data_IF_372005094221
#
_entry.id   IF_372005094221
#
_cell.length_a   1.000
_cell.length_b   1.000
_cell.length_c   1.000
_cell.angle_alpha   90.00
_cell.angle_beta   90.00
_cell.angle_gamma   90.00
#
_symmetry.space_group_name_H-M   'P 1'
#
loop_
_entity.id
_entity.type
_entity.pdbx_description
1 polymer ?
#
# COMPACT_ATOMS: atom_id res chain seq x y z
N UNK A 1 14.28 12.89 -8.29
CA UNK A 1 13.79 11.25 -7.87
C UNK A 1 14.71 10.47 -7.49
N UNK A 2 14.23 9.84 -6.41
CA UNK A 2 15.60 9.30 -6.20
C UNK A 2 14.69 7.63 -6.23
N UNK A 3 15.22 6.42 -6.30
CA UNK A 3 15.23 5.28 -7.14
C UNK A 3 14.90 4.21 -5.83
N UNK A 4 13.43 4.62 -5.44
CA UNK A 4 12.64 3.86 -4.45
C UNK A 4 12.77 2.24 -4.40
N UNK A 5 13.80 1.40 -5.51
CA UNK A 5 13.80 0.13 -5.25
C UNK A 5 15.47 -0.01 -4.89
N UNK A 6 15.97 0.37 -4.46
CA UNK A 6 17.64 0.56 -3.28
C UNK A 6 17.38 -0.83 -2.87
N UNK A 7 18.50 -1.67 -3.62
CA UNK A 7 18.59 -2.97 -2.88
C UNK A 7 19.14 -2.64 -1.13
N UNK A 8 18.53 -3.48 -0.65
CA UNK A 8 18.59 -3.77 1.18
C UNK A 8 18.09 -2.29 1.67
N UNK A 9 17.33 -1.30 1.30
CA UNK A 9 16.36 -0.91 1.35
C UNK A 9 14.43 -0.70 1.18
N UNK A 10 13.99 -0.37 2.42
CA UNK A 10 13.02 -0.85 2.10
C UNK A 10 12.33 0.94 2.04
N UNK A 11 11.40 0.94 1.37
CA UNK A 11 10.76 2.30 0.85
C UNK A 11 9.48 2.52 1.84
N UNK A 12 9.18 3.30 2.91
CA UNK A 12 7.85 3.78 3.63
C UNK A 12 6.97 5.03 3.52
N UNK A 13 7.71 5.68 2.28
CA UNK A 13 7.22 6.73 2.07
C UNK A 13 8.04 8.09 2.02
N UNK A 14 7.67 9.34 2.29
CA UNK A 14 8.32 10.55 2.03
C UNK A 14 7.56 11.49 3.65
N UNK A 15 8.88 12.06 3.69
CA UNK A 15 8.61 13.19 5.01
C UNK A 15 7.87 13.95 4.73
N UNK A 16 7.13 14.39 5.81
CA UNK A 16 5.55 15.51 6.45
C UNK A 16 6.52 16.57 7.06
N UNK A 17 6.67 17.80 6.44
CA UNK A 17 6.99 19.08 7.17
C UNK A 17 5.44 19.77 7.63
N UNK A 18 5.74 19.16 9.18
CA UNK A 18 4.91 19.79 10.06
C UNK A 18 4.20 21.38 9.86
N UNK A 19 5.31 21.85 9.44
CA UNK A 19 5.57 23.69 9.44
C UNK A 19 4.92 24.34 8.48
N UNK A 20 5.34 23.43 7.08
CA UNK A 20 4.47 23.59 5.86
C UNK A 20 3.21 22.83 5.46
N UNK A 21 2.49 22.00 6.71
CA UNK A 21 1.65 21.08 6.26
C UNK A 21 1.53 20.10 5.11
N UNK A 22 2.41 20.07 4.51
CA UNK A 22 2.90 19.28 3.31
C UNK A 22 3.34 17.87 3.20
N UNK A 23 3.54 16.80 2.40
CA UNK A 23 4.51 16.31 2.31
C UNK A 23 5.38 16.36 1.53
N UNK A 24 6.93 16.40 1.88
CA UNK A 24 7.87 16.84 1.09
C UNK A 24 8.69 15.62 -0.04
N UNK A 25 9.57 16.07 -0.61
CA UNK A 25 10.19 15.06 -1.78
C UNK A 25 11.06 14.07 -1.30
N UNK A 26 11.13 14.32 -0.27
CA UNK A 26 12.47 13.39 0.66
C UNK A 26 11.81 11.60 0.75
N UNK A 27 12.55 11.11 0.62
CA UNK A 27 12.05 9.49 0.41
C UNK A 27 12.30 9.11 1.97
N UNK A 28 11.59 8.46 2.54
CA UNK A 28 11.56 7.78 4.19
C UNK A 28 12.00 6.29 3.83
N UNK A 29 13.16 5.80 4.03
CA UNK A 29 14.24 4.83 3.90
C UNK A 29 14.30 3.93 5.53
N UNK A 30 14.10 2.37 4.95
CA UNK A 30 14.47 1.66 6.49
C UNK A 30 15.44 0.65 5.75
N UNK A 31 16.83 0.72 6.44
CA UNK A 31 17.84 -0.82 5.58
C UNK A 31 17.17 -1.98 6.35
N UNK A 32 17.59 -2.68 5.29
CA UNK A 32 16.94 -4.35 5.44
C UNK A 32 17.14 -5.05 6.83
N UNK A 33 18.76 -4.43 6.90
CA UNK A 33 19.72 -4.82 8.05
C UNK A 33 18.95 -4.22 9.60
N UNK A 34 18.16 -3.89 9.55
CA UNK A 34 17.44 -3.47 11.10
C UNK A 34 16.24 -4.63 11.24
N UNK A 35 15.55 -5.06 9.89
CA UNK A 35 14.39 -5.67 10.43
C UNK A 35 15.35 -7.51 11.12
N UNK A 36 16.77 -7.62 11.30
CA UNK A 36 17.28 -8.02 12.61
C UNK A 36 16.96 -8.06 13.88
N UNK A 37 16.05 -6.37 14.51
CA UNK A 37 15.59 -6.49 15.59
C UNK A 37 14.27 -6.13 15.53
N UNK A 38 13.61 -5.84 16.60
CA UNK A 38 12.56 -5.60 17.17
C UNK A 38 12.06 -4.50 16.01
N UNK A 39 10.86 -4.20 16.12
CA UNK A 39 9.98 -3.06 16.53
C UNK A 39 8.34 -2.99 16.27
N UNK A 40 8.04 -1.96 17.02
CA UNK A 40 6.67 -1.90 17.37
C UNK A 40 6.01 -0.59 17.04
N UNK A 41 4.77 -0.66 16.21
CA UNK A 41 4.12 0.25 15.53
C UNK A 41 2.97 1.08 16.86
N UNK A 42 3.14 1.95 17.13
CA UNK A 42 2.35 2.59 18.07
C UNK A 42 1.25 3.90 17.56
N UNK A 43 -0.10 3.67 17.31
CA UNK A 43 -0.42 4.78 17.37
C UNK A 43 -1.94 4.97 17.66
N UNK A 44 -3.07 5.97 17.38
CA UNK A 44 -4.38 5.75 17.81
C UNK A 44 -5.28 5.12 16.96
N UNK A 45 -6.22 4.62 17.04
CA UNK A 45 -7.43 4.02 16.23
C UNK A 45 -7.30 4.73 14.81
N UNK A 46 -7.70 4.36 13.73
CA UNK A 46 -7.73 5.46 12.28
C UNK A 46 -5.88 6.07 11.61
N UNK A 47 -5.03 6.05 13.09
CA UNK A 47 -3.51 6.63 12.89
C UNK A 47 -2.73 6.24 11.59
N UNK A 48 -3.10 5.03 10.76
CA UNK A 48 -2.34 4.46 9.85
C UNK A 48 -1.56 2.74 10.27
N UNK A 49 -1.47 2.65 11.54
CA UNK A 49 -0.57 1.40 12.12
C UNK A 49 -0.52 0.29 11.43
N UNK A 50 -1.93 -0.30 10.61
CA UNK A 50 -1.83 -1.29 9.88
C UNK A 50 -1.49 -0.65 8.44
N UNK A 51 -1.36 0.02 8.03
CA UNK A 51 -0.87 0.87 6.56
C UNK A 51 0.13 0.86 6.55
N UNK A 52 1.17 1.21 7.79
CA UNK A 52 1.83 1.30 7.74
C UNK A 52 3.23 -0.26 8.13
N UNK A 53 2.74 -0.91 8.86
CA UNK A 53 2.97 -2.82 8.83
C UNK A 53 2.42 -3.43 7.53
N UNK A 54 1.48 -2.88 6.70
CA UNK A 54 1.26 -3.74 5.39
C UNK A 54 2.56 -3.08 4.65
N UNK A 55 2.84 -1.79 4.22
CA UNK A 55 3.90 -1.02 3.63
C UNK A 55 5.63 -1.85 4.24
N UNK A 56 5.68 -2.40 5.21
CA UNK A 56 6.88 -2.66 5.65
C UNK A 56 6.65 -4.21 5.93
N UNK A 57 6.02 -5.11 5.39
CA UNK A 57 5.65 -6.50 4.91
C UNK A 57 5.67 -6.75 3.37
N UNK A 58 5.23 -5.46 2.57
CA UNK A 58 5.51 -5.50 1.03
C UNK A 58 6.86 -5.15 0.48
N UNK A 59 7.50 -4.06 1.45
CA UNK A 59 9.05 -3.85 1.01
C UNK A 59 9.83 -4.89 1.21
N UNK A 60 9.61 -5.81 2.69
CA UNK A 60 10.40 -6.92 2.53
C UNK A 60 10.12 -7.39 1.55
N UNK A 61 8.93 -8.40 1.14
CA UNK A 61 8.39 -9.09 0.33
C UNK A 61 9.25 -8.98 -1.44
N UNK A 62 9.58 -6.78 -1.13
CA UNK A 62 9.82 -6.91 -3.03
C UNK A 62 11.58 -7.10 -2.19
N UNK A 63 12.11 -7.29 -1.80
CA UNK A 63 13.35 -7.17 -1.06
C UNK A 63 13.85 -8.99 -1.14
N UNK A 64 12.54 -9.59 -1.43
CA UNK A 64 13.33 -11.41 -1.18
C UNK A 64 13.31 -11.87 -0.11
N UNK A 65 12.62 -10.87 0.85
CA UNK A 65 12.59 -11.59 3.00
C UNK A 65 11.31 -12.11 2.97
N UNK A 66 11.32 -13.47 3.45
CA UNK A 66 10.43 -14.02 3.62
C UNK A 66 9.61 -13.70 4.84
N UNK A 67 8.24 -13.61 4.74
CA UNK A 67 7.01 -12.90 5.83
C UNK A 67 6.32 -13.96 6.48
N UNK A 68 6.26 -13.78 7.95
CA UNK A 68 5.20 -14.98 8.39
C UNK A 68 4.61 -13.86 9.21
N UNK A 69 3.15 -13.36 8.54
CA UNK A 69 2.55 -12.93 9.43
C UNK A 69 1.44 -13.55 10.14
N UNK A 70 1.32 -13.34 11.57
CA UNK A 70 0.20 -13.90 12.99
C UNK A 70 -0.69 -12.70 12.81
N UNK A 71 -1.91 -12.53 12.48
CA UNK A 71 -3.19 -11.81 12.20
C UNK A 71 -4.06 -12.16 12.79
N UNK A 72 -4.63 -12.21 14.41
CA UNK A 72 -5.78 -12.38 14.16
C UNK A 72 -6.84 -12.07 14.52
N UNK A 73 -7.00 -10.57 13.91
CA UNK A 73 -7.72 -9.55 13.56
C UNK A 73 -8.33 -9.73 12.48
N UNK A 74 -7.29 -10.18 11.18
CA UNK A 74 -7.89 -10.55 10.12
C UNK A 74 -7.74 -9.22 9.32
N UNK A 75 -7.16 -8.21 9.30
CA UNK A 75 -7.00 -6.70 9.08
C UNK A 75 -5.84 -7.40 7.47
N UNK A 76 -5.11 -8.38 7.25
CA UNK A 76 -3.37 -8.64 6.79
C UNK A 76 -4.11 -9.19 5.50
N UNK A 77 -5.57 -9.60 5.68
CA UNK A 77 -5.90 -10.76 3.93
C UNK A 77 -5.41 -10.19 2.91
N UNK A 78 -5.86 -8.68 2.60
CA UNK A 78 -5.39 -7.96 1.70
C UNK A 78 -3.94 -7.96 1.03
N UNK A 79 -2.99 -8.13 1.89
CA UNK A 79 -2.08 -8.32 0.98
C UNK A 79 -2.11 -9.69 0.03
N UNK A 80 -2.53 -10.05 -0.06
CA UNK A 80 -2.85 -11.30 -0.65
C UNK A 80 -3.66 -11.29 -2.43
N UNK A 81 -4.20 -9.33 -2.27
CA UNK A 81 -4.74 -9.11 -3.24
C UNK A 81 -4.06 -7.97 -4.39
N UNK A 82 -3.49 -8.70 -5.32
CA UNK A 82 -2.23 -7.62 -6.06
C UNK A 82 -3.05 -7.90 -7.39
N UNK A 83 -3.10 -6.48 -7.86
CA UNK A 83 -3.89 -6.19 -9.00
C UNK A 83 -2.44 -5.22 -9.64
N UNK A 84 -1.86 -6.05 -10.75
CA UNK A 84 -0.37 -5.48 -11.17
C UNK A 84 -1.27 -4.39 -12.45
N UNK A 85 -2.12 -4.42 -13.03
CA UNK A 85 -2.65 -3.68 -14.44
C UNK A 85 -3.74 -2.95 -13.58
N UNK A 86 -3.84 -2.95 -12.40
CA UNK A 86 -5.15 -2.23 -11.96
C UNK A 86 -6.31 -1.83 -13.37
N UNK A 87 -7.04 -3.14 -13.58
CA UNK A 87 -7.83 -3.36 -14.50
C UNK A 87 -8.84 -3.17 -13.73
N UNK A 88 -10.18 -2.22 -14.04
CA UNK A 88 -11.63 -2.53 -13.64
C UNK A 88 -12.15 -3.95 -13.24
N UNK A 89 -11.72 -4.87 -13.71
CA UNK A 89 -11.98 -6.44 -13.87
C UNK A 89 -11.68 -6.68 -12.69
N UNK A 90 -10.77 -6.39 -12.23
CA UNK A 90 -9.95 -6.87 -11.18
C UNK A 90 -10.20 -6.70 -9.80
N UNK A 91 -11.18 -5.21 -9.62
CA UNK A 91 -11.72 -5.37 -8.32
C UNK A 91 -13.47 -5.23 -8.19
N UNK A 92 -13.50 -5.47 -9.92
CA UNK A 92 -15.08 -5.83 -9.89
C UNK A 92 -15.92 -7.29 -9.07
N UNK A 93 -14.72 -7.97 -8.54
CA UNK A 93 -15.63 -8.94 -7.36
C UNK A 93 -15.90 -8.39 -6.50
N UNK A 94 -14.78 -7.81 -5.91
CA UNK A 94 -14.99 -6.68 -4.53
C UNK A 94 -16.39 -6.16 -4.40
N UNK A 95 -16.30 -5.79 -5.30
CA UNK A 95 -17.56 -4.19 -5.06
C UNK A 95 -19.14 -5.41 -4.59
N UNK A 96 -19.04 -4.43 -3.31
CA UNK A 96 -20.73 -4.78 -3.13
C UNK A 96 -21.60 -4.06 -3.65
N UNK A 97 -22.11 -5.23 -4.34
CA UNK A 97 -23.40 -4.81 -5.36
C UNK A 97 -24.74 -4.12 -4.39
N UNK A 98 -24.66 -4.35 -3.81
CA UNK A 98 -26.00 -3.87 -2.74
C UNK A 98 -25.62 -2.52 -2.41
N UNK A 99 -24.40 -2.18 -1.63
CA UNK A 99 -23.92 -0.68 -1.36
C UNK A 99 -23.87 0.43 -3.06
N UNK A 100 -23.15 -0.15 -3.73
CA UNK A 100 -23.32 0.39 -5.13
C UNK A 100 -24.74 0.92 -5.62
N UNK A 101 -25.41 -0.33 -5.91
CA UNK A 101 -27.21 0.15 -6.16
C UNK A 101 -27.77 1.49 -5.05
N UNK A 102 -27.11 1.42 -3.88
CA UNK A 102 -27.79 2.33 -3.11
C UNK A 102 -27.22 3.84 -3.14
N UNK A 103 -26.06 3.50 -3.95
CA UNK A 103 -25.34 4.78 -4.17
C UNK A 103 -25.49 5.43 -5.64
N UNK A 104 -26.82 4.91 -6.71
CA UNK A 104 -27.26 5.01 -7.92
C UNK A 104 -26.18 4.55 -9.26
N UNK A 105 -24.86 3.84 -8.51
CA UNK A 105 -23.83 3.31 -9.61
C UNK A 105 -23.95 1.79 -9.79
N UNK A 106 -23.33 1.26 -10.84
CA UNK A 106 -23.12 -0.26 -11.14
C UNK A 106 -21.96 -0.76 -10.92
N UNK A 107 -22.21 -2.06 -10.57
CA UNK A 107 -20.82 -2.53 -9.89
C UNK A 107 -19.23 -2.14 -10.79
N UNK A 108 -19.62 -2.01 -11.99
CA UNK A 108 -18.76 -1.40 -13.29
C UNK A 108 -18.39 0.12 -12.99
N UNK A 109 -18.94 0.56 -12.61
CA UNK A 109 -18.83 2.34 -12.56
C UNK A 109 -17.86 2.30 -11.01
N UNK A 110 -17.90 1.11 -9.88
CA UNK A 110 -17.44 1.38 -8.83
C UNK A 110 -16.27 1.21 -8.74
N UNK A 111 -15.82 -0.14 -10.04
CA UNK A 111 -14.70 -1.10 -9.91
C UNK A 111 -13.79 -0.01 -10.94
N UNK A 112 -14.24 0.84 -11.77
CA UNK A 112 -13.75 1.31 -12.38
C UNK A 112 -13.11 3.26 -12.02
N UNK A 113 -13.70 3.18 -10.72
CA UNK A 113 -13.42 4.53 -10.18
C UNK A 113 -12.62 4.03 -8.84
N UNK A 114 -12.33 2.87 -8.60
CA UNK A 114 -11.92 2.25 -7.70
C UNK A 114 -10.36 2.30 -8.12
N UNK A 115 -10.38 0.93 -9.43
CA UNK A 115 -8.89 1.17 -10.34
C UNK A 115 -9.00 2.60 -10.66
N UNK A 116 -9.37 3.66 -10.98
CA UNK A 116 -8.37 5.45 -11.47
C UNK A 116 -8.06 5.87 -10.00
N UNK A 117 -8.89 5.26 -9.00
CA UNK A 117 -8.34 5.74 -7.25
C UNK A 117 -6.95 5.77 -7.36
N UNK A 118 -6.89 4.23 -7.48
CA UNK A 118 -5.80 2.82 -6.94
C UNK A 118 -4.18 3.51 -8.13
N UNK A 119 -4.33 3.67 -9.34
CA UNK A 119 -3.33 4.55 -10.22
C UNK A 119 -2.91 5.87 -9.68
N UNK A 120 -4.00 6.81 -9.73
CA UNK A 120 -3.46 8.54 -8.83
C UNK A 120 -2.72 7.74 -8.04
N UNK A 121 -3.48 7.02 -6.26
CA UNK A 121 -2.33 6.96 -5.47
C UNK A 121 -1.05 6.37 -5.98
N UNK A 122 -0.97 5.45 -6.35
CA UNK A 122 0.34 5.40 -6.38
C UNK A 122 1.33 5.85 -7.34
N UNK A 123 0.78 6.41 -8.19
CA UNK A 123 1.64 7.93 -9.16
C UNK A 123 2.14 8.92 -8.14
N UNK A 124 1.12 9.00 -7.26
CA UNK A 124 1.69 10.22 -6.21
C UNK A 124 3.26 9.62 -5.86
N UNK A 125 2.89 8.57 -5.04
CA UNK A 125 4.34 7.72 -4.63
C UNK A 125 5.25 7.52 -5.44
N UNK A 126 5.00 7.46 -6.48
CA UNK A 126 6.46 7.09 -7.76
C UNK A 126 6.14 5.71 -8.20
N UNK A 127 4.79 4.75 -7.44
CA UNK A 127 5.13 3.52 -7.61
C UNK A 127 4.09 3.01 -9.35
N UNK A 128 5.09 2.54 -9.46
CA UNK A 128 4.61 2.22 -10.84
C UNK A 128 4.09 0.74 -11.15
N UNK A 129 3.27 0.27 -11.71
CA UNK A 129 2.79 -1.41 -12.64
C UNK A 129 3.39 -2.31 -11.49
N UNK A 130 4.78 -2.36 -12.77
CA UNK A 130 5.76 -3.16 -12.34
C UNK A 130 6.20 -3.78 -11.00
N UNK A 131 6.03 -3.46 -10.02
CA UNK A 131 6.30 -2.94 -8.63
C UNK A 131 5.30 -4.01 -8.01
N UNK A 132 4.35 -3.88 -8.68
CA UNK A 132 3.33 -4.56 -7.95
C UNK A 132 3.71 -5.84 -8.37
N UNK A 133 3.33 -5.62 -9.46
CA UNK A 133 3.44 -7.52 -10.50
C UNK A 133 4.86 -8.31 -9.59
N UNK A 134 5.81 -7.37 -9.07
CA UNK A 134 6.78 -8.63 -7.83
C UNK A 134 6.30 -9.24 -6.71
N UNK A 135 5.49 -8.73 -6.34
CA UNK A 135 4.62 -8.90 -4.61
C UNK A 135 3.67 -10.49 -5.42
#
# INVERSE_FOLDING_TARGET
MGDIDQQGQLYLGREYDLAAGAITDTDVMLKTRHLTTHAVVLGMTGSGKTGLGMILLEEALLQGVPVLAIDPKGDLTNLLLTFPDLAPEDFAPWVDAERARRQGQSVDQVAAGTAQTWRQGLARWDIEPDRIARL
#
